data_IF_174648786230
#
_entry.id   IF_174648786230
#
_cell.length_a   1.000
_cell.length_b   1.000
_cell.length_c   1.000
_cell.angle_alpha   90.00
_cell.angle_beta   90.00
_cell.angle_gamma   90.00
#
_symmetry.space_group_name_H-M   'P 1'
#
loop_
_entity.id
_entity.type
_entity.pdbx_description
1 polymer ?
#
# COMPACT_ATOMS: atom_id res chain seq x y z
N UNK A 1 -3.29 -11.46 10.52
CA UNK A 1 -2.75 -10.27 11.02
C UNK A 1 -4.40 -9.66 10.37
N UNK A 2 -5.29 -10.14 9.81
CA UNK A 2 -6.58 -9.83 8.93
C UNK A 2 -7.69 -10.11 9.97
N UNK A 3 -7.76 -11.06 10.67
CA UNK A 3 -8.56 -11.57 12.09
C UNK A 3 -8.24 -10.44 12.98
N UNK A 4 -7.48 -10.11 12.89
CA UNK A 4 -6.55 -9.05 14.80
C UNK A 4 -7.49 -7.45 14.21
N UNK A 5 -6.93 -7.09 12.60
CA UNK A 5 -7.80 -6.00 12.37
C UNK A 5 -8.90 -6.03 11.69
N UNK A 6 -10.10 -7.42 12.38
CA UNK A 6 -11.13 -7.09 12.05
C UNK A 6 -11.38 -6.99 10.62
N UNK A 7 -10.34 -7.22 9.38
CA UNK A 7 -10.87 -6.94 8.68
C UNK A 7 -11.04 -8.65 8.04
N UNK A 8 -12.17 -8.96 7.41
CA UNK A 8 -12.88 -10.55 7.15
C UNK A 8 -13.98 -10.36 6.75
N UNK A 9 -14.45 -9.00 6.59
CA UNK A 9 -16.07 -9.23 5.34
C UNK A 9 -15.59 -8.44 4.05
N UNK A 10 -16.53 -8.85 3.40
CA UNK A 10 -16.29 -8.71 2.12
C UNK A 10 -16.05 -6.77 1.62
N UNK A 11 -14.86 -6.32 0.71
CA UNK A 11 -14.79 -4.54 1.24
C UNK A 11 -13.76 -4.01 1.70
N UNK A 12 -14.15 -4.69 2.87
CA UNK A 12 -12.41 -4.54 4.06
C UNK A 12 -11.21 -4.59 3.30
N UNK A 13 -10.62 -3.72 3.83
CA UNK A 13 -9.02 -3.86 3.42
C UNK A 13 -8.51 -3.19 4.18
N UNK A 14 -6.88 -3.02 4.21
CA UNK A 14 -5.95 -2.54 4.80
C UNK A 14 -4.54 -2.64 3.44
N UNK A 15 -3.74 -1.40 4.13
CA UNK A 15 -2.53 -1.47 3.50
C UNK A 15 -1.57 -1.61 4.84
N UNK A 16 -0.91 -2.31 4.57
CA UNK A 16 0.59 -2.79 5.47
C UNK A 16 2.00 -2.11 4.83
N UNK A 17 2.15 -0.36 5.35
CA UNK A 17 3.70 -0.36 5.20
C UNK A 17 4.64 -0.56 5.67
N UNK A 18 5.22 -1.96 5.01
CA UNK A 18 6.27 -2.58 5.81
C UNK A 18 7.47 -2.87 5.20
N UNK A 19 8.33 -3.06 5.47
CA UNK A 19 9.47 -3.25 4.09
C UNK A 19 8.98 -3.55 3.01
N UNK A 20 8.31 -4.68 2.95
CA UNK A 20 7.65 -4.60 1.82
C UNK A 20 6.04 -4.26 1.81
N UNK A 21 5.17 -3.89 0.82
CA UNK A 21 3.77 -3.19 0.78
C UNK A 21 2.85 -4.49 0.65
N UNK A 22 1.63 -4.11 1.19
CA UNK A 22 0.83 -5.59 1.06
C UNK A 22 -0.57 -4.39 1.04
N UNK A 23 -1.39 -4.96 -0.23
CA UNK A 23 -2.90 -4.51 -0.30
C UNK A 23 -3.71 -5.59 0.14
N UNK A 24 -4.27 -5.89 1.37
CA UNK A 24 -4.94 -7.31 1.53
C UNK A 24 -6.60 -6.36 1.71
N UNK A 25 -7.53 -7.26 1.12
CA UNK A 25 -8.82 -7.34 0.60
C UNK A 25 -9.59 -8.74 0.95
N UNK A 26 -10.54 -8.62 1.99
CA UNK A 26 -11.35 -9.76 2.04
C UNK A 26 -12.57 -9.97 1.06
N UNK A 27 -13.06 -10.71 0.79
CA UNK A 27 -13.72 -11.59 -0.02
C UNK A 27 -14.94 -12.80 0.36
N UNK A 28 -16.25 -12.22 -0.17
CA UNK A 28 -17.26 -13.32 0.46
C UNK A 28 -17.30 -14.20 -0.97
N UNK A 29 -16.31 -14.28 -2.10
CA UNK A 29 -16.40 -15.38 -2.99
C UNK A 29 -14.77 -15.48 -3.27
N UNK A 30 -14.69 -16.59 -3.85
CA UNK A 30 -13.14 -16.59 -4.93
C UNK A 30 -12.92 -15.83 -6.10
N UNK A 31 -12.29 -14.68 -5.76
CA UNK A 31 -11.81 -13.74 -7.19
C UNK A 31 -10.10 -13.94 -7.54
N UNK A 32 -9.90 -15.09 -8.36
CA UNK A 32 -8.37 -15.06 -8.61
C UNK A 32 -8.23 -14.01 -10.19
N UNK A 33 -7.03 -13.31 -9.97
CA UNK A 33 -6.45 -12.84 -10.92
C UNK A 33 -4.73 -13.22 -11.22
N UNK A 34 -4.52 -14.23 -10.91
CA UNK A 34 -2.66 -14.57 -11.45
C UNK A 34 -2.29 -13.71 -12.52
N UNK A 35 -2.87 -13.74 -13.76
CA UNK A 35 -2.36 -12.74 -14.67
C UNK A 35 -1.92 -11.56 -14.57
N UNK A 36 -2.43 -10.87 -13.63
CA UNK A 36 -1.86 -9.60 -12.67
C UNK A 36 -0.97 -10.08 -11.82
N UNK A 37 -0.82 -10.85 -11.45
CA UNK A 37 -0.36 -11.88 -10.19
C UNK A 37 -1.13 -11.12 -8.90
N UNK A 38 -1.83 -11.06 -8.62
CA UNK A 38 -2.67 -11.02 -7.30
C UNK A 38 -2.63 -12.51 -6.76
N UNK A 39 -2.24 -12.65 -5.13
CA UNK A 39 -2.31 -13.77 -4.53
C UNK A 39 -4.54 -13.60 -4.87
N UNK A 40 -4.73 -15.03 -4.11
CA UNK A 40 -6.09 -15.42 -3.88
C UNK A 40 -6.26 -16.64 -3.16
N UNK A 41 -6.51 -16.50 -1.62
CA UNK A 41 -6.51 -17.49 -0.69
C UNK A 41 -7.70 -17.67 -0.01
N UNK A 42 -7.93 -18.96 0.36
CA UNK A 42 -8.83 -18.76 2.07
C UNK A 42 -8.95 -18.10 2.71
N UNK A 43 -9.79 -17.07 3.27
CA UNK A 43 -9.54 -16.52 5.04
C UNK A 43 -9.30 -17.68 5.88
N UNK A 44 -9.27 -17.40 6.89
CA UNK A 44 -9.47 -18.23 8.45
C UNK A 44 -10.83 -18.34 9.01
N UNK A 45 -11.65 -17.74 8.10
CA UNK A 45 -13.17 -17.75 8.18
C UNK A 45 -13.66 -18.87 6.85
N UNK A 46 -14.76 -19.57 7.70
CA UNK A 46 -15.36 -20.26 6.36
C UNK A 46 -16.65 -19.25 5.52
N UNK A 47 -16.38 -19.72 4.27
CA UNK A 47 -16.87 -19.01 3.12
C UNK A 47 -16.10 -17.64 2.83
N UNK A 48 -15.27 -17.39 3.08
CA UNK A 48 -14.62 -16.25 2.92
C UNK A 48 -13.40 -16.55 2.12
N UNK A 49 -12.84 -15.39 1.42
CA UNK A 49 -11.53 -15.45 0.97
C UNK A 49 -10.77 -13.84 1.01
N UNK A 50 -9.77 -14.37 0.72
CA UNK A 50 -8.86 -12.47 0.39
C UNK A 50 -8.09 -12.91 -0.73
N UNK A 51 -7.71 -11.44 -1.12
CA UNK A 51 -6.65 -11.04 -2.53
C UNK A 51 -5.29 -10.31 -1.19
N UNK A 52 -4.71 -10.42 -2.04
CA UNK A 52 -3.16 -9.92 -2.25
C UNK A 52 -2.66 -8.99 -3.09
N UNK A 53 -2.21 -7.61 -3.12
CA UNK A 53 -1.41 -6.98 -3.91
C UNK A 53 -0.01 -7.07 -3.17
N UNK A 54 1.18 -7.22 -3.48
CA UNK A 54 2.28 -7.39 -3.25
C UNK A 54 3.58 -6.34 -3.70
N UNK A 55 4.19 -5.68 -3.32
CA UNK A 55 4.60 -4.62 -3.76
C UNK A 55 5.95 -4.70 -2.34
N UNK A 56 7.18 -5.03 -3.69
CA UNK A 56 8.31 -6.07 -3.13
C UNK A 56 9.33 -4.88 -2.11
N UNK A 57 9.07 -3.79 -2.23
CA UNK A 57 10.27 -2.62 -1.48
C UNK A 57 8.83 -1.52 -1.33
N UNK A 58 8.67 -1.36 -0.35
CA UNK A 58 7.86 -0.53 0.07
C UNK A 58 8.65 0.61 1.07
N UNK A 59 8.52 0.05 2.71
CA UNK A 59 9.88 1.47 3.45
C UNK A 59 10.76 1.07 3.16
N UNK A 60 10.97 -0.53 2.40
CA UNK A 60 12.97 -0.34 2.33
C UNK A 60 13.22 0.22 0.95
N UNK A 61 12.07 0.99 0.11
CA UNK A 61 12.26 1.91 -0.82
C UNK A 61 13.38 3.14 -0.09
N UNK A 62 12.37 3.88 0.83
CA UNK A 62 12.69 4.81 1.71
C UNK A 62 14.16 4.27 2.66
N UNK A 63 13.92 3.34 2.94
CA UNK A 63 15.40 3.30 4.07
C UNK A 63 16.50 3.04 2.66
N UNK A 64 16.71 2.56 0.86
CA UNK A 64 17.57 2.67 0.60
C UNK A 64 18.03 4.28 0.09
N UNK A 65 16.57 5.07 0.06
CA UNK A 65 17.08 6.02 -0.47
C UNK A 65 18.20 7.02 1.16
N UNK A 66 17.75 7.04 2.24
CA UNK A 66 17.75 7.12 3.54
C UNK A 66 19.39 6.70 3.44
N UNK A 67 19.90 5.28 2.99
CA UNK A 67 20.99 4.88 2.81
C UNK A 67 21.85 6.10 1.82
N UNK A 68 21.70 6.14 0.75
CA UNK A 68 22.10 7.27 0.03
C UNK A 68 22.47 8.80 0.30
N UNK A 69 21.35 9.06 1.04
CA UNK A 69 21.42 10.55 1.43
C UNK A 69 22.25 10.42 2.74
N UNK A 70 22.68 9.56 3.60
CA UNK A 70 23.21 9.63 4.61
C UNK A 70 22.13 10.34 6.20
N UNK A 71 20.62 10.14 5.55
CA UNK A 71 19.34 10.77 6.05
C UNK A 71 18.95 9.80 6.77
N UNK A 72 18.06 9.85 8.10
CA UNK A 72 16.95 8.47 8.40
C UNK A 72 16.14 8.97 7.71
N UNK A 73 15.14 7.41 7.31
CA UNK A 73 13.75 7.75 6.77
C UNK A 73 13.31 8.36 7.64
N UNK A 74 12.94 8.68 9.11
CA UNK A 74 12.42 9.70 9.94
C UNK A 74 12.56 11.06 9.51
N UNK A 75 13.12 11.15 9.33
CA UNK A 75 14.08 12.39 8.86
C UNK A 75 13.82 13.31 7.43
N UNK A 76 13.81 12.39 6.87
CA UNK A 76 13.20 12.35 5.16
C UNK A 76 11.32 13.15 5.26
N UNK A 77 10.89 12.00 6.08
CA UNK A 77 9.53 12.50 5.90
C UNK A 77 9.42 13.80 6.34
N UNK A 78 10.34 13.67 7.79
CA UNK A 78 9.91 15.65 8.05
C UNK A 78 10.53 16.48 7.92
N UNK A 79 11.33 16.70 6.86
CA UNK A 79 11.47 17.31 5.75
C UNK A 79 10.90 17.84 4.65
N UNK A 80 9.50 17.14 4.62
CA UNK A 80 8.76 17.39 3.58
C UNK A 80 7.81 17.88 4.50
N UNK A 81 7.67 17.67 5.31
CA UNK A 81 6.58 18.26 6.77
C UNK A 81 4.60 17.48 6.28
N UNK A 82 4.11 17.49 6.70
CA UNK A 82 2.44 16.52 6.63
C UNK A 82 1.59 17.22 5.53
N UNK A 83 1.84 18.65 5.35
CA UNK A 83 1.46 19.07 3.64
C UNK A 83 1.60 18.37 2.60
N UNK A 84 0.34 17.69 1.89
CA UNK A 84 0.82 16.92 0.65
C UNK A 84 1.32 17.36 -0.52
N UNK A 85 2.19 18.15 -1.19
CA UNK A 85 2.66 18.57 -1.87
C UNK A 85 1.80 18.15 -3.36
N UNK A 86 1.73 18.63 -4.67
CA UNK A 86 1.87 18.26 -6.21
C UNK A 86 3.10 17.32 -6.51
N UNK A 87 2.65 16.19 -7.18
CA UNK A 87 3.84 15.72 -7.64
C UNK A 87 4.29 16.28 -8.64
N UNK A 88 6.10 16.22 -8.67
CA UNK A 88 7.04 16.89 -9.72
C UNK A 88 7.00 16.47 -11.25
N UNK A 89 7.84 16.66 -11.52
CA UNK A 89 8.50 16.31 -13.06
C UNK A 89 8.98 14.49 -12.35
N UNK A 90 9.52 14.70 -10.92
CA UNK A 90 10.67 13.47 -10.96
C UNK A 90 9.41 12.04 -10.21
N UNK A 91 9.75 10.83 -11.43
CA UNK A 91 9.06 9.83 -10.99
C UNK A 91 10.08 8.85 -10.13
N UNK A 92 9.90 7.97 -9.61
CA UNK A 92 10.33 7.02 -9.06
C UNK A 92 9.80 5.42 -9.46
N UNK A 93 10.09 4.88 -9.72
CA UNK A 93 9.39 3.22 -9.91
C UNK A 93 10.46 1.99 -8.69
N UNK A 94 9.59 1.63 -7.87
CA UNK A 94 9.89 1.10 -6.70
C UNK A 94 10.42 -0.31 -6.57
N UNK A 95 11.36 -0.97 -7.89
CA UNK A 95 11.16 -1.83 -8.15
C UNK A 95 12.58 -2.63 -7.59
N UNK A 96 13.72 -2.11 -6.50
CA UNK A 96 14.84 -2.38 -5.94
C UNK A 96 15.06 -3.88 -6.23
N UNK A 97 14.01 -4.68 -5.77
CA UNK A 97 14.07 -5.95 -6.11
C UNK A 97 13.08 -6.78 -7.17
N UNK A 98 12.75 -6.29 -8.24
CA UNK A 98 11.88 -6.65 -8.89
C UNK A 98 10.85 -6.13 -8.36
N UNK A 99 9.58 -6.82 -9.17
CA UNK A 99 8.24 -6.17 -8.73
C UNK A 99 7.30 -7.74 -8.61
N UNK A 100 6.69 -7.79 -7.78
CA UNK A 100 5.28 -8.84 -8.35
C UNK A 100 4.23 -8.44 -8.68
N UNK A 101 3.47 -7.35 -7.69
CA UNK A 101 1.70 -6.84 -9.06
C UNK A 101 2.25 -5.76 -9.25
N UNK A 102 1.63 -5.42 -10.85
CA UNK A 102 1.32 -6.23 -11.09
C UNK A 102 1.86 -7.37 -12.18
N UNK A 103 3.44 -6.95 -11.98
CA UNK A 103 3.96 -7.68 -13.13
C UNK A 103 4.49 -8.74 -13.46
N UNK A 104 4.62 -9.63 -11.90
CA UNK A 104 5.22 -10.73 -11.64
C UNK A 104 7.21 -10.54 -12.78
N UNK A 105 7.44 -10.00 -12.30
CA UNK A 105 8.97 -9.24 -12.86
C UNK A 105 10.23 -9.25 -11.78
N UNK A 106 10.88 -10.37 -12.06
CA UNK A 106 12.19 -10.51 -11.39
C UNK A 106 13.40 -9.70 -11.70
N UNK A 107 13.19 -9.30 -13.11
CA UNK A 107 14.77 -8.98 -13.63
C UNK A 107 14.70 -7.14 -14.09
N UNK A 108 13.32 -6.75 -13.81
CA UNK A 108 13.13 -4.97 -13.75
C UNK A 108 14.18 -4.51 -12.65
N UNK A 109 14.13 -3.31 -12.01
CA UNK A 109 14.72 -2.78 -11.22
C UNK A 109 14.25 -1.48 -10.89
N UNK A 110 14.55 -0.70 -9.70
CA UNK A 110 13.81 0.83 -9.67
C UNK A 110 14.79 1.72 -10.49
N UNK A 111 14.49 2.57 -10.17
CA UNK A 111 14.68 3.72 -11.47
C UNK A 111 13.82 5.34 -10.84
N UNK A 112 15.02 6.37 -10.88
CA UNK A 112 14.50 7.81 -11.25
C UNK A 112 14.64 8.34 -12.48
N UNK A 113 13.38 8.87 -12.96
CA UNK A 113 13.40 9.38 -14.22
C UNK A 113 12.88 11.01 -13.69
N UNK A 114 12.82 11.81 -15.11
CA UNK A 114 12.84 13.45 -14.54
C UNK A 114 13.46 13.79 -14.16
N UNK A 115 14.68 14.06 -13.27
CA UNK A 115 15.61 14.28 -12.85
C UNK A 115 16.30 15.79 -13.73
N UNK A 116 15.93 16.90 -12.36
CA UNK A 116 16.64 18.13 -12.92
C UNK A 116 18.06 18.95 -12.02
N UNK A 117 18.48 19.88 -12.45
CA UNK A 117 19.40 20.53 -11.28
C UNK A 117 18.45 20.82 -10.08
N UNK A 118 17.14 21.40 -10.51
CA UNK A 118 16.63 21.72 -9.07
C UNK A 118 16.03 20.19 -8.47
N UNK A 119 16.27 18.98 -8.36
CA UNK A 119 15.66 17.94 -7.95
C UNK A 119 16.31 17.95 -6.99
N UNK A 120 16.28 18.04 -5.36
CA UNK A 120 16.82 18.16 -4.06
C UNK A 120 16.25 16.91 -3.46
N UNK A 121 16.83 16.90 -2.12
CA UNK A 121 16.62 15.44 -1.66
C UNK A 121 15.12 15.19 -1.51
N UNK A 122 15.01 16.56 -1.39
CA UNK A 122 13.33 16.56 -0.41
C UNK A 122 12.31 16.23 -1.39
N UNK A 123 12.72 16.76 -2.87
CA UNK A 123 12.21 16.31 -4.45
C UNK A 123 12.23 14.46 -4.24
N UNK A 124 13.36 14.20 -4.36
CA UNK A 124 13.38 12.72 -4.21
C UNK A 124 12.89 11.71 -3.29
N UNK A 125 12.69 12.34 -1.97
CA UNK A 125 12.09 11.62 -0.79
C UNK A 125 10.64 12.25 -1.39
N UNK A 126 10.18 13.01 -1.86
CA UNK A 126 8.42 13.12 -2.16
C UNK A 126 8.38 12.09 -3.58
N UNK A 127 9.22 12.07 -4.72
CA UNK A 127 9.16 11.03 -5.71
C UNK A 127 8.87 9.50 -5.31
N UNK A 128 10.16 8.92 -4.06
CA UNK A 128 9.69 7.94 -3.48
C UNK A 128 8.65 7.71 -3.10
N UNK A 129 7.95 8.48 -1.78
CA UNK A 129 6.78 8.37 -1.27
C UNK A 129 5.53 7.85 -2.47
N UNK A 130 5.49 8.94 -3.50
CA UNK A 130 4.75 8.79 -4.29
C UNK A 130 4.91 7.17 -5.20
N UNK A 131 6.10 7.11 -5.62
CA UNK A 131 5.97 5.68 -6.41
C UNK A 131 5.69 4.32 -5.91
N UNK A 132 5.43 4.98 -4.38
CA UNK A 132 5.27 3.52 -3.89
C UNK A 132 3.59 3.76 -3.52
N UNK A 133 3.15 4.90 -3.33
CA UNK A 133 1.61 4.82 -3.30
C UNK A 133 0.97 4.60 -4.95
N UNK A 134 1.61 4.62 -5.72
CA UNK A 134 1.46 4.00 -7.17
C UNK A 134 1.30 2.84 -6.67
N UNK A 135 2.50 2.12 -6.90
CA UNK A 135 2.56 0.85 -6.29
C UNK A 135 1.18 0.41 -6.03
N UNK A 136 0.60 1.13 -4.65
CA UNK A 136 -0.43 0.48 -4.13
C UNK A 136 -1.90 0.71 -5.00
N UNK A 137 -1.86 1.75 -5.66
CA UNK A 137 -2.91 2.08 -6.81
C UNK A 137 -2.90 0.93 -7.95
N UNK A 138 -1.48 0.59 -8.66
CA UNK A 138 -1.28 -0.76 -9.37
C UNK A 138 -1.91 -2.00 -8.62
N UNK A 139 -1.78 -2.00 -7.11
CA UNK A 139 -2.39 -3.01 -6.56
C UNK A 139 -3.64 -3.09 -6.98
N UNK A 140 -4.29 -2.00 -6.17
CA UNK A 140 -5.86 -1.54 -6.36
C UNK A 140 -6.31 -1.87 -7.98
N UNK A 141 -5.87 -1.33 -8.67
CA UNK A 141 -6.76 -1.65 -10.10
C UNK A 141 -6.40 -3.00 -10.71
N UNK A 142 -5.49 -4.12 -9.82
CA UNK A 142 -5.40 -5.61 -10.41
C UNK A 142 -6.34 -6.03 -9.28
N UNK A 143 -6.59 -5.76 -7.68
CA UNK A 143 -7.97 -5.96 -7.37
C UNK A 143 -9.06 -5.86 -8.00
N UNK A 144 -9.35 -4.97 -8.27
CA UNK A 144 -10.70 -4.06 -9.39
C UNK A 144 -11.01 -5.01 -10.34
N UNK A 145 -9.92 -5.55 -11.70
CA UNK A 145 -10.24 -6.18 -12.46
C UNK A 145 -10.16 -7.47 -11.70
N UNK A 146 -10.19 -8.06 -10.99
CA UNK A 146 -11.00 -8.92 -10.64
C UNK A 146 -12.11 -8.95 -9.98
N UNK A 147 -13.04 -8.15 -9.59
CA UNK A 147 -14.07 -8.00 -8.75
C UNK A 147 -14.14 -7.44 -7.57
N UNK A 148 -12.92 -6.55 -7.28
CA UNK A 148 -12.98 -6.04 -5.57
C UNK A 148 -13.16 -4.46 -6.00
N UNK A 149 -14.48 -4.24 -5.09
CA UNK A 149 -14.58 -3.00 -5.36
C UNK A 149 -14.26 -2.56 -3.95
N UNK A 150 -12.86 -1.73 -3.07
CA UNK A 150 -12.92 -1.22 -1.67
C UNK A 150 -13.34 0.56 -1.84
N UNK A 151 -13.95 0.82 -0.79
CA UNK A 151 -14.13 2.32 -0.29
C UNK A 151 -13.77 2.90 0.52
N UNK A 152 -12.50 2.08 1.40
CA UNK A 152 -11.92 2.69 2.34
C UNK A 152 -10.60 1.53 2.79
N UNK A 153 -9.62 1.55 3.15
CA UNK A 153 -8.26 1.01 3.90
C UNK A 153 -7.87 1.47 4.58
N UNK A 154 -7.71 0.64 5.76
CA UNK A 154 -7.09 0.98 7.14
C UNK A 154 -5.41 0.85 6.92
N UNK A 155 -4.75 1.49 7.18
CA UNK A 155 -2.72 1.60 7.35
C UNK A 155 -2.64 0.94 8.40
N UNK A 156 -1.95 0.03 8.67
CA UNK A 156 -0.97 -0.53 9.20
C UNK A 156 0.66 -0.68 8.87
N UNK A 157 1.55 -1.36 9.79
CA UNK A 157 2.79 -1.02 9.21
C UNK A 157 3.70 0.31 9.75
N UNK A 158 5.07 -0.05 9.64
CA UNK A 158 6.24 1.19 9.77
C UNK A 158 5.92 2.47 9.30
N UNK A 159 5.67 2.40 7.74
CA UNK A 159 5.25 3.53 7.36
C UNK A 159 4.29 4.35 7.71
N UNK A 160 3.21 4.06 8.31
CA UNK A 160 2.23 4.51 8.61
C UNK A 160 1.89 5.69 9.33
N UNK A 161 3.22 5.62 10.61
CA UNK A 161 3.69 6.87 10.96
C UNK A 161 3.80 8.33 10.31
N UNK A 162 3.84 8.18 8.98
CA UNK A 162 4.20 8.92 7.90
C UNK A 162 2.82 9.72 7.31
N UNK A 163 2.40 10.89 8.10
CA UNK A 163 1.45 11.28 7.57
C UNK A 163 1.16 12.17 6.33
N UNK A 164 2.30 12.66 5.89
CA UNK A 164 2.48 12.89 4.48
C UNK A 164 2.30 11.80 3.58
N UNK A 165 2.73 10.43 3.88
CA UNK A 165 2.65 8.60 3.52
C UNK A 165 1.02 8.97 3.09
N UNK A 166 0.95 8.69 4.16
CA UNK A 166 -0.55 8.54 4.07
C UNK A 166 -1.64 9.35 3.22
N UNK A 167 -1.20 10.19 3.30
CA UNK A 167 -1.77 11.01 2.52
C UNK A 167 -1.62 11.13 1.37
N UNK A 168 -0.78 10.60 0.65
CA UNK A 168 -0.01 10.33 -0.72
C UNK A 168 -0.88 9.23 -1.44
N UNK A 169 -0.81 8.25 -0.33
CA UNK A 169 -1.50 6.96 -0.56
C UNK A 169 -3.10 7.20 -1.02
N UNK A 170 -3.36 7.91 -0.09
CA UNK A 170 -5.28 8.32 -0.18
C UNK A 170 -5.33 8.86 -1.68
N UNK A 171 -5.00 9.80 -1.78
CA UNK A 171 -5.15 10.44 -2.85
C UNK A 171 -4.67 10.14 -3.87
N UNK A 172 -3.44 8.97 -4.01
CA UNK A 172 -3.17 8.63 -5.07
C UNK A 172 -4.04 6.74 -5.45
N UNK A 173 -5.16 6.40 -4.41
CA UNK A 173 -6.19 5.32 -4.71
C UNK A 173 -7.46 5.76 -4.93
N UNK A 174 -7.40 7.27 -4.32
CA UNK A 174 -8.82 7.69 -4.13
C UNK A 174 -9.97 7.27 -3.06
N UNK A 175 -9.20 6.68 -2.08
CA UNK A 175 -9.90 6.17 -1.14
C UNK A 175 -9.07 6.73 0.39
N UNK A 176 -10.46 7.10 1.05
CA UNK A 176 -10.18 7.44 2.73
C UNK A 176 -9.00 6.13 3.20
N UNK A 177 -8.25 6.80 4.24
CA UNK A 177 -7.37 5.60 4.74
C UNK A 177 -7.42 5.98 6.09
N UNK A 178 -8.01 4.93 6.86
CA UNK A 178 -8.43 5.11 8.10
C UNK A 178 -6.76 4.69 9.21
N UNK A 179 -6.52 5.21 10.44
CA UNK A 179 -5.61 4.92 10.90
C UNK A 179 -6.26 4.53 12.58
N UNK A 180 -5.68 3.02 12.79
CA UNK A 180 -6.50 2.40 14.17
C UNK A 180 -5.67 2.92 15.41
N UNK A 181 -6.65 3.53 16.10
CA UNK A 181 -6.28 3.44 17.45
C UNK A 181 -4.65 2.84 18.14
N UNK A 182 -4.12 3.43 19.15
CA UNK A 182 -2.75 2.55 19.13
C UNK A 182 -2.99 1.21 19.85
N UNK A 183 -2.59 0.35 19.64
CA UNK A 183 -3.15 -1.35 20.14
C UNK A 183 -1.86 -2.21 19.70
N UNK A 184 -2.06 -3.64 20.25
CA UNK A 184 -1.74 -4.79 19.25
C UNK A 184 -2.56 -5.95 18.62
N UNK A 185 -2.76 -5.37 17.09
CA UNK A 185 -3.74 -6.15 16.22
C UNK A 185 -3.64 -6.95 15.76
N UNK A 186 -2.14 -7.30 15.65
CA UNK A 186 -1.64 -8.18 14.82
C UNK A 186 -1.49 -9.59 14.65
N UNK A 187 -0.77 -10.47 14.14
CA UNK A 187 -0.98 -11.99 13.92
C UNK A 187 -1.12 -12.39 15.09
N UNK A 188 -0.48 -12.49 16.43
CA UNK A 188 -1.07 -12.78 17.52
C UNK A 188 -2.43 -12.41 18.36
N UNK A 189 -2.86 -11.17 18.03
CA UNK A 189 -3.73 -11.18 18.47
C UNK A 189 -4.79 -11.90 17.53
N UNK A 190 -4.67 -11.65 16.00
CA UNK A 190 -5.34 -12.72 15.74
C UNK A 190 -5.76 -13.92 15.54
N UNK A 191 -4.45 -14.75 15.77
CA UNK A 191 -4.72 -16.02 16.58
C UNK A 191 -5.36 -16.45 17.68
N UNK A 192 -5.55 -15.16 18.76
CA UNK A 192 -6.14 -15.81 19.98
C UNK A 192 -7.38 -15.37 19.73
N UNK A 193 -8.14 -14.23 18.88
CA UNK A 193 -9.28 -14.60 18.68
C UNK A 193 -9.94 -15.70 17.42
N UNK A 194 -9.44 -16.80 16.81
CA UNK A 194 -9.67 -17.80 16.48
C UNK A 194 -9.62 -18.65 17.57
N UNK A 195 -8.66 -18.87 18.40
CA UNK A 195 -8.61 -19.60 19.64
C UNK A 195 -9.99 -19.58 20.47
N UNK A 196 -10.20 -18.54 20.74
CA UNK A 196 -11.53 -17.82 21.44
C UNK A 196 -13.23 -18.19 20.75
N UNK A 197 -12.74 -18.11 19.52
CA UNK A 197 -13.96 -18.57 18.40
C UNK A 197 -14.02 -20.14 18.51
N UNK A 198 -13.05 -21.17 18.40
CA UNK A 198 -13.34 -22.42 18.41
C UNK A 198 -13.96 -22.74 19.81
N UNK A 199 -13.10 -22.19 20.71
CA UNK A 199 -13.36 -22.90 22.18
C UNK A 199 -14.75 -22.43 22.53
N UNK A 200 -15.04 -21.30 21.61
CA UNK A 200 -16.46 -20.87 22.05
C UNK A 200 -18.01 -21.58 21.39
N UNK A 201 -17.11 -21.35 20.33
CA UNK A 201 -18.54 -21.66 18.91
C UNK A 201 -19.37 -19.90 18.96
N UNK A 202 -18.73 -18.88 19.42
CA UNK A 202 -19.08 -17.46 18.96
C UNK A 202 -18.98 -17.43 17.63
N UNK A 203 -20.04 -16.16 17.50
CA UNK A 203 -20.22 -15.70 15.82
C UNK A 203 -18.87 -14.90 15.34
N UNK A 204 -17.85 -15.54 14.54
CA UNK A 204 -16.50 -15.12 14.02
C UNK A 204 -16.65 -13.23 13.81
N UNK A 205 -17.70 -13.55 13.12
CA UNK A 205 -18.03 -11.40 12.80
C UNK A 205 -17.98 -10.52 13.95
N UNK A 206 -18.24 -11.35 15.00
CA UNK A 206 -18.76 -10.76 16.84
C UNK A 206 -17.54 -10.46 17.31
N UNK A 207 -16.42 -11.28 16.82
CA UNK A 207 -14.80 -11.34 17.78
C UNK A 207 -14.28 -11.20 16.79
N UNK A 208 -14.34 -11.13 15.49
CA UNK A 208 -13.11 -10.54 14.26
C UNK A 208 -13.50 -9.08 14.18
N UNK A 209 -13.94 -8.11 15.26
CA UNK A 209 -13.98 -6.49 14.99
C UNK A 209 -12.81 -5.48 15.09
N UNK A 210 -13.36 -4.47 13.52
CA UNK A 210 -12.70 -3.48 13.32
C UNK A 210 -11.96 -3.03 14.73
N UNK A 211 -10.75 -2.87 15.11
CA UNK A 211 -10.32 -1.29 16.19
C UNK A 211 -10.86 0.03 16.37
N UNK A 212 -11.36 0.74 17.20
CA UNK A 212 -11.38 2.05 16.93
C UNK A 212 -10.56 2.86 15.66
N UNK A 213 -11.61 3.65 15.13
CA UNK A 213 -10.34 4.70 14.38
C UNK A 213 -10.14 5.96 14.92
N UNK A 214 -8.89 5.82 14.93
CA UNK A 214 -7.95 7.21 15.60
C UNK A 214 -8.16 8.40 15.00
N UNK A 215 -7.97 8.25 13.63
CA UNK A 215 -8.08 9.68 12.59
C UNK A 215 -8.06 8.50 11.14
N UNK A 216 -8.93 9.30 10.39
CA UNK A 216 -9.26 9.09 9.12
C UNK A 216 -7.93 10.17 8.03
N UNK A 217 -7.40 9.71 7.21
CA UNK A 217 -7.11 10.68 6.05
C UNK A 217 -7.55 10.68 4.87
N UNK A 218 -8.05 12.02 4.69
CA UNK A 218 -9.14 11.91 2.98
C UNK A 218 -8.04 11.87 1.89
N UNK A 219 -8.53 12.06 0.93
CA UNK A 219 -7.79 12.36 -0.46
C UNK A 219 -7.88 13.71 -0.86
N UNK A 220 -6.47 13.87 -0.69
CA UNK A 220 -6.78 15.74 -1.00
C UNK A 220 -7.21 16.06 -2.43
N UNK A 221 -8.08 16.28 -2.86
CA UNK A 221 -8.99 16.75 -3.55
C UNK A 221 -8.53 17.56 -4.62
N UNK A 222 -7.60 18.43 -4.43
CA UNK A 222 -7.00 19.78 -4.91
C UNK A 222 -6.17 19.10 -5.70
N UNK A 223 -5.66 17.80 -5.18
CA UNK A 223 -4.42 17.68 -6.07
C UNK A 223 -4.74 15.97 -6.69
N UNK A 224 -5.92 15.52 -6.68
CA UNK A 224 -6.26 13.94 -7.67
C UNK A 224 -5.98 14.11 -8.68
N UNK A 225 -6.09 15.37 -9.47
CA UNK A 225 -5.83 15.33 -11.07
C UNK A 225 -4.23 15.12 -11.30
N UNK A 226 -3.97 16.08 -10.55
CA UNK A 226 -2.30 16.26 -10.79
C UNK A 226 -1.77 14.54 -9.81
N UNK A 227 -2.11 13.92 -9.02
CA UNK A 227 -1.93 12.37 -8.78
C UNK A 227 -2.44 11.73 -9.90
N UNK A 228 -2.97 11.69 -10.72
CA UNK A 228 -4.10 10.92 -11.74
C UNK A 228 -2.65 10.85 -13.21
N UNK A 229 -2.70 12.29 -13.33
CA UNK A 229 -1.19 12.40 -14.07
C UNK A 229 0.09 12.09 -13.94
N UNK A 230 0.07 12.10 -12.91
CA UNK A 230 1.60 11.56 -12.57
C UNK A 230 1.64 9.82 -12.22
N UNK A 231 0.14 8.95 -11.85
CA UNK A 231 0.43 8.38 -12.36
C UNK A 231 0.57 7.59 -13.49
N UNK A 232 0.04 8.10 -14.60
CA UNK A 232 -0.08 7.79 -16.01
C UNK A 232 1.22 7.61 -16.33
N UNK A 233 1.96 8.94 -15.87
CA UNK A 233 3.37 8.82 -16.08
C UNK A 233 4.14 7.95 -15.65
N UNK A 234 3.86 7.42 -14.04
CA UNK A 234 4.53 5.88 -13.54
C UNK A 234 4.12 4.73 -14.26
N UNK A 235 3.25 4.62 -15.13
CA UNK A 235 2.87 3.71 -15.68
C UNK A 235 3.60 3.18 -17.13
N UNK A 236 3.26 4.65 -18.11
CA UNK A 236 4.27 4.43 -19.02
C UNK A 236 5.97 4.25 -18.91
N UNK A 237 6.38 4.51 -17.91
CA UNK A 237 7.66 3.91 -17.33
C UNK A 237 8.17 2.62 -17.46
N UNK A 238 7.21 1.85 -16.67
CA UNK A 238 7.68 0.28 -16.64
C UNK A 238 8.06 -0.20 -17.79
N UNK A 239 7.12 -0.29 -19.15
CA UNK A 239 7.05 -1.22 -20.41
C UNK A 239 8.87 -0.19 -21.29
N UNK A 240 8.52 1.10 -20.99
CA UNK A 240 10.08 1.98 -21.27
C UNK A 240 11.19 1.50 -20.86
N UNK A 241 11.14 1.35 -19.37
CA UNK A 241 12.89 1.39 -18.46
C UNK A 241 12.84 -0.48 -18.78
N UNK A 242 11.69 -1.32 -18.63
CA UNK A 242 12.02 -2.72 -19.22
C UNK A 242 12.45 -2.96 -20.72
N UNK A 243 12.02 -2.48 -21.89
CA UNK A 243 12.43 -2.54 -22.96
C UNK A 243 13.99 -1.91 -22.84
N UNK A 244 14.31 -0.80 -22.30
CA UNK A 244 15.96 -0.15 -22.02
C UNK A 244 16.73 -1.33 -21.02
N UNK A 245 16.68 -1.93 -20.52
CA UNK A 245 17.25 -3.05 -19.46
C UNK A 245 17.21 -4.19 -19.67
N UNK A 246 16.41 -4.58 -20.54
CA UNK A 246 15.81 -6.18 -20.69
C UNK A 246 17.33 -7.00 -21.42
#
# INVERSE_FOLDING_TARGET
SACGMGTVAAGQAFVSLGTSGVLFAANASYLPNPESAVHTFCHALPDTWHQMGVILSATDSLNWLSEISGKGAGELTAELGDTLKAPTGVSFLPYLSGERTPHNDSAIRGSFTGLAHESSRAVLTQAVLEGVAFAFRDSLEALAKAGTTLTRVTAIGGGSRSHYWLKAIATALGLPVDIPADGDFGAAFGAARLGLIAATGADPLRVCTAPATDATIEPVAALSDAYADAYQRYRLLYPAIKAATA
#
